data_IF_327261408464
#
_entry.id   IF_327261408464
#
_cell.length_a   1.000
_cell.length_b   1.000
_cell.length_c   1.000
_cell.angle_alpha   90.00
_cell.angle_beta   90.00
_cell.angle_gamma   90.00
#
_symmetry.space_group_name_H-M   'P 1'
#
loop_
_entity.id
_entity.type
_entity.pdbx_description
1 polymer ?
#
# COMPACT_ATOMS: atom_id res chain seq x y z
N UNK A 1 -25.03 19.08 -0.49
CA UNK A 1 -24.42 19.28 -1.65
C UNK A 1 -23.03 20.22 -2.04
N UNK A 2 -23.13 21.75 -1.83
CA UNK A 2 -21.73 22.48 -1.86
C UNK A 2 -21.22 22.42 -0.86
N UNK A 3 -21.39 22.27 0.28
CA UNK A 3 -20.74 22.26 1.57
C UNK A 3 -20.00 20.50 1.10
N UNK A 4 -20.67 19.44 0.91
CA UNK A 4 -20.48 17.90 0.96
C UNK A 4 -19.09 18.12 -0.18
N UNK A 5 -19.24 18.85 -1.57
CA UNK A 5 -18.14 19.08 -2.55
C UNK A 5 -16.93 19.26 -1.75
N UNK A 6 -17.07 20.51 -1.05
CA UNK A 6 -15.50 21.06 -0.43
C UNK A 6 -15.28 20.35 0.25
N UNK A 7 -16.13 19.94 1.44
CA UNK A 7 -15.19 18.56 2.73
C UNK A 7 -14.61 17.51 1.74
N UNK A 8 -15.21 17.00 0.74
CA UNK A 8 -14.47 16.26 -0.19
C UNK A 8 -13.15 16.69 -0.63
N UNK A 9 -13.13 17.85 -1.27
CA UNK A 9 -12.25 18.54 -1.88
C UNK A 9 -11.25 18.80 -0.90
N UNK A 10 -11.29 18.65 0.44
CA UNK A 10 -10.35 20.01 1.28
C UNK A 10 -9.86 18.26 1.60
N UNK A 11 -10.15 17.33 2.34
CA UNK A 11 -9.77 15.77 2.39
C UNK A 11 -8.81 15.63 1.41
N UNK A 12 -9.39 15.16 0.15
CA UNK A 12 -8.56 15.24 -1.23
C UNK A 12 -7.10 15.97 -1.11
N UNK A 13 -7.18 17.29 -0.49
CA UNK A 13 -6.24 17.84 -0.69
C UNK A 13 -5.11 17.35 0.52
N UNK A 14 -5.46 17.51 1.73
CA UNK A 14 -4.69 17.26 2.51
C UNK A 14 -3.86 16.27 2.41
N UNK A 15 -4.54 15.07 1.59
CA UNK A 15 -4.12 13.34 1.45
C UNK A 15 -2.95 13.66 0.49
N UNK A 16 -3.21 14.64 -0.77
CA UNK A 16 -2.65 15.11 -1.98
C UNK A 16 -1.25 15.96 -1.49
N UNK A 17 -1.55 16.55 -0.22
CA UNK A 17 -0.08 17.47 0.10
C UNK A 17 0.40 16.28 1.01
N UNK A 18 0.19 15.30 1.78
CA UNK A 18 1.05 14.35 2.53
C UNK A 18 1.62 13.39 1.68
N UNK A 19 1.03 13.10 0.51
CA UNK A 19 1.40 12.13 -0.62
C UNK A 19 2.65 12.88 -1.29
N UNK A 20 2.62 14.37 -1.60
CA UNK A 20 3.59 14.59 -2.22
C UNK A 20 4.75 14.73 -1.42
N UNK A 21 4.64 15.38 -0.24
CA UNK A 21 5.52 15.55 0.94
C UNK A 21 6.61 13.88 0.73
N UNK A 22 5.76 13.05 0.68
CA UNK A 22 6.64 11.88 0.69
C UNK A 22 7.18 11.91 -0.59
N UNK A 23 6.70 12.13 -1.82
CA UNK A 23 7.15 12.15 -3.25
C UNK A 23 8.68 12.72 -3.42
N UNK A 24 8.19 14.13 -2.34
CA UNK A 24 10.02 15.25 -2.33
C UNK A 24 11.07 14.19 -2.01
N UNK A 25 10.51 13.55 -0.86
CA UNK A 25 11.15 12.97 0.40
C UNK A 25 12.05 11.39 -0.28
N UNK A 26 11.60 11.16 -0.90
CA UNK A 26 11.76 9.69 -1.41
C UNK A 26 13.03 9.50 -1.98
N UNK A 27 13.98 10.49 -3.25
CA UNK A 27 15.11 10.59 -3.58
C UNK A 27 16.03 10.79 -2.39
N UNK A 28 16.05 11.70 -1.90
CA UNK A 28 17.10 11.67 -0.59
C UNK A 28 16.73 11.36 0.86
N UNK A 29 15.85 9.69 1.01
CA UNK A 29 15.70 9.46 2.08
C UNK A 29 16.92 8.54 3.02
N UNK A 30 17.86 8.19 1.83
CA UNK A 30 18.78 7.51 1.84
C UNK A 30 20.47 8.18 2.02
N UNK A 31 19.69 9.20 1.39
CA UNK A 31 21.34 10.25 0.54
C UNK A 31 21.86 10.22 -0.66
N UNK A 32 23.46 9.70 -0.20
CA UNK A 32 24.09 9.56 -1.60
C UNK A 32 24.29 7.96 -1.46
N UNK A 33 23.82 7.18 -0.54
CA UNK A 33 23.70 5.26 -0.84
C UNK A 33 22.59 4.71 -1.60
N UNK A 34 21.29 5.73 -1.42
CA UNK A 34 20.37 5.69 -2.76
C UNK A 34 19.42 6.71 -3.48
N UNK A 35 20.50 7.63 -3.76
CA UNK A 35 19.82 8.56 -4.43
C UNK A 35 18.86 8.64 -5.73
N UNK A 36 17.91 8.65 -6.03
CA UNK A 36 17.18 7.79 -6.70
C UNK A 36 17.60 6.58 -7.39
N UNK A 37 17.52 5.70 -5.96
CA UNK A 37 17.46 4.20 -6.02
C UNK A 37 18.90 4.34 -6.42
N UNK A 38 19.77 5.03 -6.87
CA UNK A 38 21.05 4.65 -7.26
C UNK A 38 22.17 5.25 -6.03
N UNK A 39 23.50 4.30 -5.92
CA UNK A 39 24.56 4.76 -5.27
C UNK A 39 25.33 5.70 -6.18
N UNK A 40 25.59 6.89 -5.27
CA UNK A 40 26.38 7.75 -6.04
C UNK A 40 27.56 8.08 -5.16
N UNK A 41 28.73 8.95 -5.84
CA UNK A 41 29.35 9.61 -5.05
C UNK A 41 29.21 10.13 -3.87
N UNK A 42 29.86 10.88 -2.53
CA UNK A 42 29.46 11.90 -2.06
C UNK A 42 29.61 12.93 -2.67
N UNK A 43 30.83 13.22 -3.51
CA UNK A 43 30.93 14.64 -4.06
C UNK A 43 29.81 14.54 -5.03
N UNK A 44 29.42 13.49 -6.12
CA UNK A 44 28.61 13.72 -6.74
C UNK A 44 27.07 14.28 -6.03
N UNK A 45 26.25 13.40 -4.91
CA UNK A 45 25.50 14.16 -4.43
C UNK A 45 25.33 15.40 -4.05
N UNK A 46 26.30 15.96 -3.22
CA UNK A 46 26.41 17.13 -3.01
C UNK A 46 26.58 18.28 -4.12
N UNK A 47 27.37 17.67 -5.25
CA UNK A 47 27.66 18.60 -6.62
C UNK A 47 26.17 18.38 -7.30
N UNK A 48 26.70 17.51 -8.28
CA UNK A 48 25.64 17.34 -9.47
C UNK A 48 23.65 17.08 -9.27
N UNK A 49 24.29 16.10 -8.02
CA UNK A 49 23.06 15.55 -7.49
C UNK A 49 21.91 16.38 -7.14
N UNK A 50 22.94 17.72 -6.32
CA UNK A 50 21.57 18.47 -5.89
C UNK A 50 21.02 19.33 -7.07
N UNK A 51 21.53 19.42 -8.08
CA UNK A 51 20.68 20.12 -9.13
C UNK A 51 19.98 19.45 -9.93
N UNK A 52 20.27 18.30 -10.37
CA UNK A 52 19.07 16.80 -10.49
C UNK A 52 18.05 17.26 -9.39
N UNK A 53 18.58 16.95 -8.25
CA UNK A 53 17.38 16.76 -7.55
C UNK A 53 16.44 18.49 -7.29
N UNK A 54 16.82 19.26 -7.50
CA UNK A 54 16.45 20.88 -7.25
C UNK A 54 15.42 20.67 -9.00
N UNK A 55 15.63 20.40 -10.01
CA UNK A 55 15.10 19.94 -10.98
C UNK A 55 13.87 19.12 -10.52
N UNK A 56 13.86 17.87 -10.34
CA UNK A 56 13.29 17.31 -9.52
C UNK A 56 11.84 17.90 -9.14
N UNK A 57 12.43 18.43 -8.14
CA UNK A 57 11.54 19.03 -7.47
C UNK A 57 10.23 20.09 -7.80
N UNK A 58 10.87 21.06 -8.71
CA UNK A 58 10.61 22.06 -9.58
C UNK A 58 9.64 21.38 -10.38
N UNK A 59 9.92 20.22 -11.24
CA UNK A 59 8.84 19.69 -12.38
C UNK A 59 8.16 19.10 -11.39
N UNK A 60 7.59 18.06 -10.27
CA UNK A 60 6.83 17.52 -9.52
C UNK A 60 6.21 18.53 -9.26
N UNK A 61 6.69 19.63 -8.42
CA UNK A 61 5.68 20.99 -7.58
C UNK A 61 4.75 21.50 -8.88
N UNK A 62 5.38 21.70 -9.85
CA UNK A 62 4.60 22.26 -11.26
C UNK A 62 3.39 21.05 -11.92
N UNK A 63 4.14 20.06 -11.96
CA UNK A 63 3.30 18.95 -12.58
C UNK A 63 1.87 18.79 -11.60
N UNK A 64 2.69 18.73 -10.15
CA UNK A 64 0.86 18.21 -9.37
C UNK A 64 0.44 19.31 -9.33
N UNK A 65 0.78 20.78 -8.51
CA UNK A 65 -0.40 21.95 -8.34
C UNK A 65 -1.12 22.07 -9.66
N UNK A 66 -0.50 21.55 -11.04
CA UNK A 66 -1.52 22.05 -12.16
C UNK A 66 -2.30 21.13 -12.57
N UNK A 67 -2.00 20.19 -12.09
CA UNK A 67 -3.13 18.67 -12.48
C UNK A 67 -3.96 19.18 -11.47
N UNK A 68 -3.57 19.07 -9.90
CA UNK A 68 -4.43 18.93 -8.86
C UNK A 68 -5.29 20.90 -8.99
N UNK A 69 -5.30 22.00 -9.42
CA UNK A 69 -5.98 22.68 -9.90
C UNK A 69 -6.97 22.84 -10.80
N UNK A 70 -6.51 21.82 -12.37
CA UNK A 70 -7.13 21.65 -13.35
C UNK A 70 -8.19 20.90 -12.54
N UNK A 71 -8.00 19.54 -12.00
CA UNK A 71 -8.89 18.60 -11.32
C UNK A 71 -10.34 19.07 -10.86
N UNK A 72 -9.52 20.18 -9.07
CA UNK A 72 -10.77 20.69 -8.37
C UNK A 72 -11.05 21.91 -9.29
N UNK A 73 -10.86 22.45 -10.37
CA UNK A 73 -11.65 23.66 -10.86
C UNK A 73 -12.61 22.73 -11.47
N UNK A 74 -12.38 22.08 -11.98
CA UNK A 74 -13.02 21.05 -13.32
C UNK A 74 -13.92 20.27 -12.39
N UNK A 75 -13.60 19.72 -11.15
CA UNK A 75 -14.89 19.58 -10.17
C UNK A 75 -15.43 20.24 -9.34
N UNK A 76 -15.43 21.53 -9.37
CA UNK A 76 -15.94 22.57 -8.69
C UNK A 76 -17.49 22.90 -10.11
N UNK A 77 -16.37 23.38 -11.09
CA UNK A 77 -17.36 23.71 -12.38
C UNK A 77 -18.70 23.45 -12.69
N UNK A 78 -18.21 21.25 -12.65
CA UNK A 78 -19.09 20.15 -13.14
C UNK A 78 -19.48 19.68 -11.93
N UNK A 79 -19.04 20.63 -10.81
CA UNK A 79 -19.99 19.68 -9.27
C UNK A 79 -19.91 18.00 -9.29
N UNK A 80 -18.94 17.59 -9.92
CA UNK A 80 -18.64 16.24 -9.96
C UNK A 80 -16.86 16.00 -9.21
N UNK A 81 -16.65 15.42 -8.18
CA UNK A 81 -15.55 15.01 -7.77
C UNK A 81 -14.55 14.16 -8.30
N UNK A 82 -15.31 13.33 -9.51
CA UNK A 82 -14.70 12.47 -10.28
C UNK A 82 -14.01 13.19 -10.76
N UNK A 83 -13.67 14.29 -11.31
CA UNK A 83 -12.47 15.13 -12.06
C UNK A 83 -11.66 15.20 -11.27
N UNK A 84 -11.64 15.38 -9.42
CA UNK A 84 -10.97 15.59 -8.73
C UNK A 84 -9.94 14.46 -8.29
N UNK A 85 -10.84 13.20 -8.52
CA UNK A 85 -10.25 12.33 -8.24
C UNK A 85 -9.54 11.35 -9.49
N UNK A 86 -9.79 11.63 -10.56
CA UNK A 86 -9.21 11.56 -12.03
C UNK A 86 -7.61 12.61 -12.07
N UNK A 87 -7.92 13.64 -11.44
CA UNK A 87 -6.40 14.30 -11.78
C UNK A 87 -5.80 13.81 -10.81
N UNK A 88 -6.16 13.45 -9.35
CA UNK A 88 -5.34 12.79 -8.45
C UNK A 88 -4.58 11.61 -8.63
N UNK A 89 -5.07 10.38 -9.21
CA UNK A 89 -4.38 9.46 -10.27
C UNK A 89 -3.40 9.99 -11.33
N UNK A 90 -4.10 10.98 -11.97
CA UNK A 90 -3.01 11.26 -13.01
C UNK A 90 -1.83 12.07 -12.05
N UNK A 91 -1.76 12.83 -11.08
CA UNK A 91 -0.31 13.41 -11.07
C UNK A 91 0.71 12.53 -10.04
N UNK A 92 0.05 11.10 -9.42
CA UNK A 92 0.90 9.87 -9.22
C UNK A 92 1.61 9.15 -10.12
N UNK A 93 0.60 9.32 -11.43
CA UNK A 93 1.52 8.74 -12.69
C UNK A 93 2.75 9.44 -13.21
N UNK A 94 2.53 10.77 -13.46
CA UNK A 94 3.11 12.03 -13.94
C UNK A 94 4.21 11.60 -12.85
N UNK A 95 3.92 12.06 -11.17
CA UNK A 95 4.92 11.78 -10.44
C UNK A 95 5.72 10.51 -10.33
N UNK A 96 5.55 9.71 -10.69
CA UNK A 96 6.21 8.00 -10.89
C UNK A 96 7.06 8.43 -12.20
N UNK A 97 6.48 8.98 -13.32
CA UNK A 97 7.49 9.41 -14.36
C UNK A 97 8.39 10.00 -14.38
N UNK A 98 8.44 10.83 -13.09
CA UNK A 98 9.44 12.16 -13.08
C UNK A 98 10.18 11.58 -12.44
N UNK A 99 10.13 10.79 -11.40
CA UNK A 99 11.05 9.69 -11.12
C UNK A 99 11.96 8.84 -11.36
N UNK A 100 10.88 8.45 -12.07
CA UNK A 100 11.42 7.11 -13.37
C UNK A 100 12.34 7.71 -14.06
N UNK A 101 12.40 8.77 -14.95
CA UNK A 101 12.96 9.76 -15.58
C UNK A 101 14.55 10.33 -14.96
N UNK A 102 14.33 10.94 -13.88
CA UNK A 102 15.17 11.53 -13.07
C UNK A 102 16.48 10.20 -12.48
N UNK A 103 15.76 9.43 -11.99
CA UNK A 103 16.44 8.35 -12.01
C UNK A 103 17.18 7.99 -13.19
N UNK A 104 17.58 8.16 -14.47
CA UNK A 104 17.95 7.43 -15.10
C UNK A 104 19.14 8.34 -15.21
N UNK A 105 18.93 9.83 -15.11
CA UNK A 105 19.74 10.73 -15.26
C UNK A 105 20.82 10.70 -14.04
N UNK A 106 20.62 9.98 -13.23
CA UNK A 106 21.33 9.77 -11.81
C UNK A 106 22.24 8.56 -12.40
N UNK A 107 22.16 7.67 -13.23
CA UNK A 107 22.75 6.32 -13.31
C UNK A 107 23.94 6.47 -13.87
N UNK A 108 24.23 7.40 -14.82
CA UNK A 108 25.98 7.33 -15.32
C UNK A 108 26.63 8.09 -14.20
N UNK A 109 25.94 8.40 -12.93
CA UNK A 109 27.24 8.71 -11.84
C UNK A 109 27.33 7.46 -10.55
N UNK A 110 26.70 6.23 -11.17
CA UNK A 110 26.90 5.29 -10.34
C UNK A 110 28.52 5.00 -10.00
N UNK A 111 27.92 4.86 -8.63
CA UNK A 111 29.78 4.02 -8.29
C UNK A 111 29.06 2.36 -7.81
N UNK A 112 30.11 2.14 -8.65
CA UNK A 112 30.74 0.54 -8.41
C UNK A 112 30.90 -0.07 -7.18
N UNK A 113 29.88 -1.37 -6.16
CA UNK A 113 31.07 -1.52 -5.22
C UNK A 113 31.69 -2.74 -5.49
N UNK A 114 33.01 -3.30 -4.83
CA UNK A 114 33.47 -4.45 -4.75
C UNK A 114 32.47 -5.18 -4.60
N UNK A 115 33.06 -6.44 -5.92
CA UNK A 115 32.46 -7.40 -5.92
C UNK A 115 31.94 -8.48 -4.51
N UNK A 116 30.99 -8.40 -4.22
CA UNK A 116 30.60 -9.18 -3.06
C UNK A 116 30.10 -10.54 -3.25
N UNK A 117 30.39 -11.28 -2.59
CA UNK A 117 29.97 -12.89 -2.69
C UNK A 117 28.48 -12.76 -1.82
N UNK A 118 27.74 -13.68 -2.40
CA UNK A 118 26.55 -13.86 -1.76
C UNK A 118 26.17 -15.62 -1.92
N UNK A 119 26.13 -15.55 -0.62
CA UNK A 119 25.18 -16.90 -0.09
C UNK A 119 23.28 -16.28 -0.14
N UNK A 120 23.05 -18.10 -0.35
CA UNK A 120 21.35 -18.24 -0.19
C UNK A 120 21.17 -18.76 0.93
N UNK A 121 20.32 -18.66 2.03
CA UNK A 121 19.92 -19.83 2.70
C UNK A 121 19.35 -20.41 2.36
N UNK A 122 19.54 -22.37 3.29
CA UNK A 122 19.06 -23.30 2.75
C UNK A 122 17.96 -23.84 3.24
N UNK A 123 17.58 -23.05 4.35
CA UNK A 123 16.02 -23.40 4.84
C UNK A 123 15.04 -22.39 4.05
N UNK A 124 14.19 -23.93 3.73
CA UNK A 124 12.96 -23.49 3.15
C UNK A 124 11.73 -22.84 4.68
N UNK A 125 11.20 -22.07 3.85
CA UNK A 125 10.41 -21.18 5.05
C UNK A 125 8.85 -21.69 4.03
N UNK A 126 8.11 -22.24 5.33
CA UNK A 126 6.51 -22.56 5.40
C UNK A 126 6.25 -21.34 5.74
N UNK A 127 4.68 -20.66 5.44
CA UNK A 127 3.75 -20.04 5.55
C UNK A 127 3.44 -20.15 7.49
N UNK A 128 2.89 -21.85 7.57
CA UNK A 128 2.49 -22.53 8.42
C UNK A 128 3.39 -21.93 9.88
N UNK A 129 4.82 -21.39 9.30
CA UNK A 129 5.42 -21.54 11.06
C UNK A 129 5.08 -19.72 11.11
N UNK A 130 4.70 -19.44 10.38
CA UNK A 130 4.19 -17.67 10.82
C UNK A 130 2.82 -17.19 10.91
N UNK A 131 2.26 -18.42 10.62
CA UNK A 131 0.45 -18.06 11.04
C UNK A 131 -0.04 -18.66 12.44
N UNK A 132 -0.81 -18.04 13.01
CA UNK A 132 -1.47 -18.08 14.08
C UNK A 132 -2.81 -18.92 13.94
N UNK A 133 -3.17 -20.07 14.33
CA UNK A 133 -4.00 -20.76 13.75
C UNK A 133 -5.67 -20.09 14.43
N UNK A 134 -5.94 -19.68 15.29
CA UNK A 134 -6.80 -19.10 16.05
C UNK A 134 -6.75 -17.54 15.39
N UNK A 135 -5.97 -16.61 15.60
CA UNK A 135 -6.12 -15.53 14.45
C UNK A 135 -6.65 -15.49 12.96
N UNK A 136 -6.19 -16.95 12.69
CA UNK A 136 -6.50 -16.84 10.98
C UNK A 136 -8.23 -17.36 11.34
N UNK A 137 -8.57 -18.49 12.26
CA UNK A 137 -9.76 -18.39 12.41
C UNK A 137 -10.94 -17.17 12.92
N UNK A 138 -10.27 -16.13 13.97
CA UNK A 138 -10.70 -15.00 14.12
C UNK A 138 -10.94 -14.13 12.83
N UNK A 139 -9.72 -13.91 12.28
CA UNK A 139 -10.04 -13.22 10.94
C UNK A 139 -11.00 -13.47 9.60
N UNK A 140 -11.01 -14.88 9.93
CA UNK A 140 -11.99 -15.66 8.50
C UNK A 140 -13.34 -15.54 9.27
N UNK A 141 -13.75 -15.61 10.99
CA UNK A 141 -14.86 -15.56 11.20
C UNK A 141 -15.53 -13.51 11.04
N UNK A 142 -14.41 -12.61 11.11
CA UNK A 142 -15.06 -11.54 10.93
C UNK A 142 -15.46 -11.12 9.48
N UNK A 143 -14.51 -11.95 8.44
CA UNK A 143 -15.04 -11.42 7.49
C UNK A 143 -16.38 -12.45 6.89
N UNK A 144 -16.78 -13.48 6.94
CA UNK A 144 -17.71 -14.04 6.49
C UNK A 144 -18.83 -13.75 7.58
N UNK A 145 -18.93 -13.49 8.62
CA UNK A 145 -20.32 -13.09 10.08
C UNK A 145 -20.99 -12.03 9.13
N UNK A 146 -20.26 -10.79 9.17
CA UNK A 146 -21.32 -9.90 8.51
C UNK A 146 -21.66 -10.36 7.11
N UNK A 147 -21.16 -11.18 6.33
CA UNK A 147 -21.81 -11.47 4.59
C UNK A 147 -22.92 -12.54 5.04
N UNK A 148 -22.69 -13.28 6.01
CA UNK A 148 -23.77 -14.16 6.41
C UNK A 148 -25.33 -13.14 7.16
N UNK A 149 -25.22 -12.52 7.91
CA UNK A 149 -26.05 -11.94 8.48
C UNK A 149 -26.88 -10.96 7.59
N UNK A 150 -25.73 -10.37 6.44
CA UNK A 150 -26.40 -9.65 5.32
C UNK A 150 -27.48 -10.26 4.47
N UNK A 151 -26.93 -11.75 4.13
CA UNK A 151 -27.85 -12.51 3.02
C UNK A 151 -28.94 -12.64 4.01
N UNK A 152 -28.96 -13.16 5.30
CA UNK A 152 -29.97 -13.38 6.04
C UNK A 152 -31.13 -12.47 6.08
N UNK A 153 -30.94 -10.81 6.25
CA UNK A 153 -31.67 -9.97 6.35
C UNK A 153 -32.11 -9.33 5.01
N UNK A 154 -31.68 -9.47 3.91
CA UNK A 154 -31.68 -9.20 2.83
C UNK A 154 -33.02 -8.76 2.23
N UNK A 155 -34.12 -9.84 2.87
CA UNK A 155 -35.44 -10.27 1.81
C UNK A 155 -35.77 -8.88 2.62
N UNK A 156 -35.24 -8.61 4.18
CA UNK A 156 -36.06 -7.68 5.06
C UNK A 156 -35.83 -6.60 5.12
N UNK A 157 -34.90 -5.89 4.21
CA UNK A 157 -34.37 -4.79 3.76
C UNK A 157 -35.76 -3.81 3.14
N UNK A 158 -35.82 -2.71 3.23
CA UNK A 158 -36.26 -1.56 2.87
C UNK A 158 -36.06 -1.70 1.14
N UNK A 159 -36.51 -0.99 -0.10
CA UNK A 159 -36.16 -0.84 -0.69
C UNK A 159 -35.21 0.43 -1.46
N UNK A 160 -35.11 1.33 -0.16
CA UNK A 160 -33.55 2.18 -0.01
C UNK A 160 -33.46 1.94 0.93
N UNK A 161 -31.69 1.60 0.81
CA UNK A 161 -30.98 1.73 2.04
C UNK A 161 -29.99 2.64 1.56
N UNK A 162 -29.49 2.91 2.65
CA UNK A 162 -28.30 4.01 3.23
C UNK A 162 -27.02 3.45 2.67
N UNK A 163 -26.02 4.27 2.06
CA UNK A 163 -24.95 3.77 1.33
C UNK A 163 -23.73 5.23 2.18
N UNK A 164 -24.23 6.21 2.63
CA UNK A 164 -22.97 7.39 3.31
C UNK A 164 -24.08 7.44 4.85
N UNK A 165 -22.78 7.74 5.58
CA UNK A 165 -23.19 8.04 6.96
C UNK A 165 -22.23 9.46 7.64
N UNK A 166 -22.71 10.48 7.74
CA UNK A 166 -21.70 11.50 8.31
C UNK A 166 -21.48 11.30 9.98
N UNK A 167 -20.49 12.12 9.64
CA UNK A 167 -20.05 12.07 11.02
C UNK A 167 -19.94 11.87 12.19
N UNK A 168 -21.45 12.61 12.23
CA UNK A 168 -22.26 12.07 13.36
C UNK A 168 -22.99 10.82 13.76
N UNK A 169 -23.24 9.99 12.81
CA UNK A 169 -23.28 8.50 12.47
C UNK A 169 -24.55 8.49 11.73
N UNK A 170 -25.41 9.42 11.42
CA UNK A 170 -26.43 9.84 11.06
C UNK A 170 -26.04 9.06 9.12
N UNK A 171 -27.70 8.15 8.47
CA UNK A 171 -27.20 8.60 7.22
C UNK A 171 -28.14 9.40 6.89
N UNK A 172 -27.04 10.03 5.46
CA UNK A 172 -27.25 10.90 4.84
C UNK A 172 -27.41 10.73 3.51
N UNK A 173 -26.82 9.49 2.35
CA UNK A 173 -27.32 9.28 1.29
C UNK A 173 -27.80 7.65 1.11
N UNK A 174 -28.88 8.24 0.18
CA UNK A 174 -29.83 6.52 0.10
C UNK A 174 -29.97 6.21 -1.38
N UNK A 175 -29.94 5.24 -1.76
CA UNK A 175 -29.61 4.58 -2.93
C UNK A 175 -30.95 3.19 -3.05
N UNK A 176 -31.53 2.61 -3.86
CA UNK A 176 -32.25 1.64 -4.52
C UNK A 176 -30.90 0.11 -3.73
N UNK A 177 -32.10 -0.45 -2.91
CA UNK A 177 -31.27 -2.37 -2.43
C UNK A 177 -30.89 -2.47 -3.65
N UNK A 178 -29.79 -2.84 -4.26
CA UNK A 178 -29.47 -3.90 -4.99
C UNK A 178 -28.59 -4.87 -4.45
N UNK A 179 -28.00 -6.03 -5.16
CA UNK A 179 -26.39 -6.46 -5.11
C UNK A 179 -25.20 -5.75 -4.22
N UNK A 180 -25.18 -5.23 -5.55
CA UNK A 180 -23.55 -4.26 -5.87
C UNK A 180 -23.92 -3.46 -3.82
N UNK A 181 -25.14 -3.10 -4.15
CA UNK A 181 -25.05 -1.67 -2.86
C UNK A 181 -24.87 -1.91 -1.64
N UNK A 182 -25.48 -3.60 -1.10
CA UNK A 182 -25.13 -4.68 0.03
C UNK A 182 -24.40 -5.26 0.13
N UNK A 183 -23.50 -5.67 -0.92
CA UNK A 183 -22.47 -6.85 -0.47
C UNK A 183 -21.09 -6.12 -1.21
N UNK A 184 -21.44 -4.85 -1.78
CA UNK A 184 -20.10 -4.60 -1.49
C UNK A 184 -18.72 -4.21 -0.93
N UNK A 185 -19.18 -3.92 0.29
CA UNK A 185 -18.23 -3.71 1.39
C UNK A 185 -17.76 -5.50 1.78
N UNK A 186 -18.82 -6.11 1.94
CA UNK A 186 -18.33 -8.01 1.90
C UNK A 186 -17.35 -8.36 1.23
N UNK A 187 -18.07 -7.79 -0.21
CA UNK A 187 -16.99 -8.40 -1.14
C UNK A 187 -15.56 -7.55 -1.51
N UNK A 188 -15.32 -6.58 -1.42
CA UNK A 188 -14.48 -5.76 -1.07
C UNK A 188 -13.43 -6.41 0.03
N UNK A 189 -14.02 -6.68 1.34
CA UNK A 189 -13.15 -7.26 2.35
C UNK A 189 -13.22 -8.83 2.12
N UNK A 190 -13.37 -9.07 1.50
CA UNK A 190 -13.23 -10.96 1.03
C UNK A 190 -11.96 -10.56 -0.01
N UNK A 191 -11.87 -10.10 -1.01
CA UNK A 191 -10.89 -9.33 -2.11
C UNK A 191 -9.66 -9.21 -1.56
N UNK A 192 -9.64 -7.94 -0.21
CA UNK A 192 -8.91 -7.74 0.53
C UNK A 192 -8.15 -8.99 1.50
N UNK A 193 -8.48 -9.71 1.96
CA UNK A 193 -8.29 -10.80 2.75
C UNK A 193 -7.44 -11.74 1.96
N UNK A 194 -8.15 -11.93 0.84
CA UNK A 194 -7.37 -12.95 -0.43
C UNK A 194 -5.86 -12.66 -0.46
N UNK A 195 -6.25 -10.80 -0.75
CA UNK A 195 -4.90 -10.09 -1.33
C UNK A 195 -3.97 -10.34 -0.04
N UNK A 196 -4.34 -10.32 0.94
CA UNK A 196 -2.93 -10.47 1.93
C UNK A 196 -2.53 -11.82 2.08
N UNK A 197 -3.31 -12.73 2.22
CA UNK A 197 -2.98 -14.08 2.42
C UNK A 197 -2.24 -14.20 1.45
N UNK A 198 -2.32 -13.59 -0.07
CA UNK A 198 -1.34 -14.01 -0.76
C UNK A 198 0.01 -13.03 -1.11
N UNK A 199 -0.15 -12.30 -0.26
CA UNK A 199 1.20 -11.49 -0.26
C UNK A 199 2.29 -12.01 0.96
N UNK A 200 1.18 -12.45 2.13
CA UNK A 200 1.86 -13.07 3.14
C UNK A 200 2.23 -14.33 2.53
N UNK A 201 2.08 -15.15 1.33
CA UNK A 201 2.59 -16.58 0.87
C UNK A 201 3.85 -16.29 0.44
N UNK A 202 4.00 -14.82 -0.84
CA UNK A 202 5.02 -14.06 -1.33
C UNK A 202 5.96 -13.74 -0.52
N UNK A 203 5.46 -13.03 0.47
CA UNK A 203 6.68 -12.58 1.68
C UNK A 203 7.88 -13.52 2.03
N UNK A 204 6.83 -14.89 2.63
CA UNK A 204 7.35 -16.14 2.84
C UNK A 204 8.24 -16.95 2.28
N UNK A 205 7.79 -16.67 0.73
CA UNK A 205 8.74 -17.44 -0.35
C UNK A 205 9.76 -16.57 -0.93
N UNK A 206 9.81 -14.98 -0.57
CA UNK A 206 10.71 -14.32 -1.04
C UNK A 206 12.04 -14.62 -0.83
N UNK A 207 13.14 -14.71 -2.19
CA UNK A 207 14.23 -14.32 -2.08
C UNK A 207 14.86 -13.83 -1.38
N UNK A 208 15.81 -14.88 -0.57
CA UNK A 208 17.39 -13.83 0.35
C UNK A 208 18.19 -13.92 -0.25
N UNK A 209 19.60 -12.50 -0.18
CA UNK A 209 20.26 -12.90 -0.74
C UNK A 209 21.11 -12.16 0.58
N UNK A 210 22.21 -12.91 0.82
CA UNK A 210 23.37 -12.70 2.22
C UNK A 210 24.75 -12.54 1.61
N UNK A 211 25.48 -11.02 2.34
CA UNK A 211 26.62 -11.47 1.65
C UNK A 211 27.33 -12.43 2.35
N UNK A 212 28.00 -13.57 2.04
CA UNK A 212 28.86 -14.24 2.37
C UNK A 212 29.53 -14.39 3.66
N UNK A 213 30.05 -13.10 4.10
CA UNK A 213 31.60 -12.99 5.05
C UNK A 213 29.93 -12.35 6.17
N UNK A 214 29.01 -12.01 6.30
CA UNK A 214 28.25 -11.76 7.01
C UNK A 214 26.94 -12.54 7.51
N UNK A 215 26.90 -13.28 6.74
CA UNK A 215 25.67 -14.14 6.56
C UNK A 215 25.06 -14.48 7.39
N UNK A 216 25.11 -14.78 8.92
CA UNK A 216 24.49 -15.51 9.78
C UNK A 216 24.16 -14.31 10.30
N UNK A 217 24.66 -12.47 10.65
CA UNK A 217 24.15 -11.39 11.03
C UNK A 217 23.05 -10.99 10.28
N UNK A 218 23.57 -10.88 8.98
CA UNK A 218 22.23 -10.38 7.87
C UNK A 218 20.63 -11.40 8.16
N UNK A 219 21.58 -12.74 8.19
CA UNK A 219 20.45 -13.66 8.25
C UNK A 219 19.49 -13.78 9.58
N UNK A 220 19.80 -13.05 10.64
CA UNK A 220 19.14 -12.70 11.63
C UNK A 220 18.25 -11.59 11.68
N UNK A 221 18.85 -10.44 11.02
CA UNK A 221 17.92 -9.20 10.95
C UNK A 221 16.79 -9.46 9.95
N UNK A 222 17.19 -10.07 8.72
CA UNK A 222 15.90 -10.47 7.40
C UNK A 222 15.25 -11.20 7.69
N UNK A 223 14.98 -11.92 9.00
CA UNK A 223 14.12 -12.84 9.50
C UNK A 223 13.35 -12.22 10.42
N UNK A 224 13.86 -11.16 11.42
CA UNK A 224 13.23 -10.14 11.93
C UNK A 224 12.32 -9.11 10.77
N UNK A 225 12.64 -8.95 10.31
CA UNK A 225 11.75 -8.07 8.98
C UNK A 225 11.04 -8.65 8.27
N UNK A 226 10.97 -10.13 8.14
CA UNK A 226 10.06 -11.29 7.71
C UNK A 226 8.76 -11.29 8.90
N UNK A 227 9.13 -11.22 10.07
CA UNK A 227 8.45 -11.73 10.78
C UNK A 227 7.97 -10.47 11.41
N UNK A 228 8.09 -9.71 11.15
CA UNK A 228 7.58 -8.03 11.48
C UNK A 228 6.62 -7.66 10.63
N UNK A 229 7.10 -8.20 9.26
CA UNK A 229 6.19 -7.24 7.97
C UNK A 229 4.92 -8.25 8.01
N UNK A 230 4.83 -9.47 8.43
CA UNK A 230 3.67 -10.93 8.60
C UNK A 230 2.86 -10.46 9.52
N UNK A 231 3.21 -9.94 10.95
CA UNK A 231 2.92 -9.17 11.56
C UNK A 231 1.84 -8.16 11.80
N UNK A 232 2.40 -6.84 10.65
CA UNK A 232 2.25 -6.17 10.58
C UNK A 232 0.73 -6.20 9.51
N UNK A 233 1.15 -7.21 8.63
CA UNK A 233 0.15 -7.68 7.70
C UNK A 233 -1.47 -8.16 8.24
N UNK A 234 -0.99 -9.27 9.46
CA UNK A 234 -1.97 -9.67 10.47
C UNK A 234 -2.91 -9.09 11.23
N UNK A 235 -2.19 -8.12 11.69
CA UNK A 235 -3.06 -6.98 12.52
C UNK A 235 -3.97 -6.03 11.43
N UNK A 236 -3.22 -5.52 10.32
CA UNK A 236 -3.68 -4.67 9.15
C UNK A 236 -5.01 -5.47 8.76
N UNK A 237 -5.13 -6.69 8.47
CA UNK A 237 -6.19 -7.58 8.33
C UNK A 237 -7.15 -7.85 9.08
N UNK A 238 -6.95 -8.10 10.58
CA UNK A 238 -7.86 -7.91 11.51
C UNK A 238 -8.54 -6.87 11.79
N UNK A 239 -8.12 -5.74 11.72
CA UNK A 239 -8.63 -4.51 12.02
C UNK A 239 -9.30 -4.04 10.59
N UNK A 240 -8.75 -4.36 9.20
CA UNK A 240 -9.97 -4.08 8.42
C UNK A 240 -11.15 -5.22 7.98
N UNK A 241 -10.93 -6.11 8.58
CA UNK A 241 -11.64 -7.10 8.62
C UNK A 241 -12.91 -6.64 9.69
N UNK A 242 -12.75 -6.32 11.26
CA UNK A 242 -13.58 -5.66 11.72
C UNK A 242 -14.22 -4.05 11.30
N UNK A 243 -13.25 -3.82 10.99
CA UNK A 243 -14.07 -2.42 10.32
C UNK A 243 -14.72 -2.31 9.43
N UNK A 244 -14.49 -2.81 8.11
CA UNK A 244 -15.40 -3.27 7.11
C UNK A 244 -16.64 -3.80 7.84
N UNK A 245 -16.70 -5.16 8.88
CA UNK A 245 -17.79 -5.40 9.03
C UNK A 245 -18.61 -4.70 9.79
N UNK A 246 -18.14 -3.92 10.71
CA UNK A 246 -19.01 -2.83 11.40
C UNK A 246 -19.41 -2.67 10.18
N UNK A 247 -18.98 -1.22 9.50
CA UNK A 247 -19.42 -0.81 8.34
C UNK A 247 -20.29 -0.94 7.62
N UNK A 248 -20.00 -2.42 7.19
CA UNK A 248 -20.75 -3.12 6.21
C UNK A 248 -22.68 -3.68 7.30
N UNK A 249 -22.44 -3.69 8.54
CA UNK A 249 -23.47 -3.54 9.08
C UNK A 249 -24.36 -2.79 9.39
N UNK A 250 -23.77 -1.36 9.29
CA UNK A 250 -24.49 -0.12 9.61
C UNK A 250 -25.74 -0.36 8.60
N UNK A 251 -26.07 -0.97 7.58
CA UNK A 251 -27.10 -1.05 6.65
C UNK A 251 -28.43 -1.55 7.68
N UNK A 252 -28.21 -2.51 8.30
CA UNK A 252 -29.34 -3.53 9.20
C UNK A 252 -29.23 -2.38 10.15
N UNK A 253 -28.17 -1.88 11.02
CA UNK A 253 -28.51 -1.53 12.52
C UNK A 253 -29.33 0.26 12.32
N UNK A 254 -29.55 0.57 10.51
CA UNK A 254 -29.92 1.57 10.24
C UNK A 254 -31.48 1.45 9.86
N UNK A 255 -31.53 0.55 9.33
CA UNK A 255 -33.09 -0.06 8.58
C UNK A 255 -33.72 -1.29 9.60
N UNK A 256 -33.34 -1.98 10.19
CA UNK A 256 -34.23 -3.34 10.89
C UNK A 256 -34.11 -2.43 12.02
N UNK A 257 -35.23 -2.31 12.56
CA UNK A 257 -35.76 -1.41 13.92
C UNK A 257 -35.47 -2.34 15.07
N UNK A 258 -35.35 -3.55 15.78
CA UNK A 258 -34.83 -4.52 16.51
C UNK A 258 -33.41 -4.21 16.64
N UNK A 259 -32.58 -4.22 15.39
CA UNK A 259 -31.15 -3.67 15.76
C UNK A 259 -30.66 -2.46 16.08
N UNK A 260 -31.48 -1.15 15.51
CA UNK A 260 -31.09 0.16 15.84
C UNK A 260 -30.51 0.60 16.97
N UNK A 261 -30.88 0.12 18.23
CA UNK A 261 -30.30 0.18 19.37
C UNK A 261 -28.60 -0.21 19.57
N UNK A 262 -28.35 -1.05 18.51
CA UNK A 262 -26.80 -0.64 18.74
C UNK A 262 -25.68 -0.11 17.79
N UNK A 263 -26.82 0.96 16.61
CA UNK A 263 -25.98 1.98 15.65
C UNK A 263 -25.08 2.56 16.98
N UNK A 264 -25.45 3.43 17.75
CA UNK A 264 -24.51 4.33 18.79
C UNK A 264 -22.91 3.50 18.70
N UNK A 265 -23.08 1.96 19.51
CA UNK A 265 -21.95 1.26 19.62
C UNK A 265 -20.89 1.12 17.96
N UNK A 266 -22.03 0.63 17.48
CA UNK A 266 -20.72 0.33 15.92
C UNK A 266 -20.98 1.84 15.48
N UNK A 267 -21.23 2.89 15.41
CA UNK A 267 -20.61 3.86 15.08
C UNK A 267 -19.32 4.57 16.49
N UNK A 268 -19.23 4.07 17.05
CA UNK A 268 -17.97 4.31 18.43
C UNK A 268 -17.28 3.37 18.30
N UNK A 269 -17.08 2.44 17.52
CA UNK A 269 -15.95 1.46 17.47
C UNK A 269 -15.29 1.76 16.23
N UNK A 270 -16.37 2.46 15.46
CA UNK A 270 -15.56 2.88 13.55
C UNK A 270 -14.32 3.59 14.13
N UNK A 271 -14.10 4.36 15.38
CA UNK A 271 -13.18 4.82 15.16
C UNK A 271 -12.05 4.45 16.16
N UNK A 272 -11.84 3.70 17.38
CA UNK A 272 -10.84 2.95 17.44
C UNK A 272 -10.28 2.37 16.27
N UNK A 273 -10.73 1.46 15.66
CA UNK A 273 -10.36 0.55 14.56
C UNK A 273 -9.33 1.61 13.59
N UNK A 274 -10.24 2.76 13.50
CA UNK A 274 -9.23 3.58 12.26
C UNK A 274 -7.87 4.11 13.39
N UNK A 275 -8.09 4.50 14.60
CA UNK A 275 -7.03 4.93 15.43
C UNK A 275 -5.97 3.64 15.42
N UNK A 276 -6.47 2.69 15.78
CA UNK A 276 -5.37 1.30 15.98
C UNK A 276 -4.73 1.11 14.17
N UNK A 277 -5.32 1.42 13.15
CA UNK A 277 -5.05 1.13 11.97
C UNK A 277 -3.45 2.16 11.92
N UNK A 278 -4.22 3.19 12.25
CA UNK A 278 -2.66 4.02 12.13
C UNK A 278 -1.65 4.16 13.05
N UNK A 279 -2.17 4.08 13.87
CA UNK A 279 -0.98 3.35 15.02
C UNK A 279 -0.19 2.42 14.90
N UNK A 280 -0.53 1.27 14.39
CA UNK A 280 -0.52 0.06 14.02
C UNK A 280 0.75 -0.14 13.08
N UNK A 281 0.41 1.17 11.82
CA UNK A 281 1.20 1.37 10.94
C UNK A 281 2.37 2.16 11.09
N UNK A 282 2.58 3.11 11.89
CA UNK A 282 3.34 4.02 12.73
C UNK A 282 4.81 2.79 13.08
N UNK A 283 3.66 2.40 14.11
CA UNK A 283 4.38 1.46 14.84
C UNK A 283 5.62 0.56 14.11
N UNK A 284 4.84 -0.16 13.06
CA UNK A 284 5.73 -1.08 12.42
C UNK A 284 6.88 -0.43 11.21
N UNK A 285 6.04 1.12 10.84
CA UNK A 285 6.94 1.56 10.09
C UNK A 285 8.60 2.30 11.05
N UNK A 286 7.77 2.37 12.35
CA UNK A 286 9.43 2.71 13.08
C UNK A 286 9.86 1.83 13.43
N UNK A 287 9.72 0.09 14.06
CA UNK A 287 10.02 -1.21 13.90
C UNK A 287 10.99 -1.85 12.94
N UNK A 288 10.26 -1.21 11.66
CA UNK A 288 11.22 -1.37 10.05
C UNK A 288 12.74 -0.65 10.45
N UNK A 289 12.50 0.40 10.56
CA UNK A 289 13.53 1.38 10.36
C UNK A 289 14.65 1.09 11.78
N UNK A 290 14.33 0.59 12.65
CA UNK A 290 14.57 0.40 13.87
C UNK A 290 15.75 -1.17 13.66
N UNK A 291 15.18 -1.90 13.27
CA UNK A 291 15.20 -2.99 12.69
C UNK A 291 17.24 -3.18 11.54
N UNK A 292 16.66 -1.91 10.39
CA UNK A 292 17.74 -1.88 9.57
C UNK A 292 18.92 -0.91 9.91
N UNK A 293 18.67 0.00 11.30
CA UNK A 293 19.62 1.04 11.98
C UNK A 293 20.61 0.07 12.48
N UNK A 294 19.73 -1.70 13.07
CA UNK A 294 21.00 -2.21 14.12
C UNK A 294 21.68 -2.88 13.07
N UNK A 295 20.99 -3.34 12.09
CA UNK A 295 21.83 -4.15 10.57
C UNK A 295 23.18 -2.96 10.49
N UNK A 296 22.79 -1.73 9.81
CA UNK A 296 23.57 -0.75 9.89
C UNK A 296 24.77 -1.16 11.03
N UNK A 297 24.53 -0.98 12.25
CA UNK A 297 25.32 -1.04 13.23
C UNK A 297 25.75 -2.04 12.93
N UNK A 298 25.77 -3.36 13.53
CA UNK A 298 26.10 -4.25 13.34
C UNK A 298 27.34 -5.03 12.17
N UNK A 299 27.25 -4.43 10.56
CA UNK A 299 27.76 -4.86 9.48
C UNK A 299 28.57 -3.94 9.31
N UNK A 300 28.36 -2.44 9.78
CA UNK A 300 29.00 -1.32 8.99
C UNK A 300 29.20 -0.84 8.04
N UNK A 301 27.81 -1.49 7.30
CA UNK A 301 27.50 -1.14 5.75
C UNK A 301 25.88 -1.51 5.65
N UNK A 302 25.38 -0.32 5.55
CA UNK A 302 23.61 -0.06 5.83
C UNK A 302 23.42 -0.93 4.13
N UNK A 303 23.63 -1.20 3.31
CA UNK A 303 23.59 -2.12 1.91
C UNK A 303 24.17 -2.63 1.53
N UNK A 304 24.77 -3.65 1.07
CA UNK A 304 25.20 -4.62 0.18
C UNK A 304 24.52 -4.56 -0.92
N UNK A 305 24.29 -3.22 -2.11
CA UNK A 305 23.50 -3.23 -2.78
C UNK A 305 23.71 -4.33 -3.83
N UNK A 306 23.28 -5.39 -4.47
CA UNK A 306 23.38 -6.02 -5.45
C UNK A 306 23.75 -5.41 -7.06
N UNK A 307 25.14 -4.90 -6.87
CA UNK A 307 25.71 -4.31 -8.39
C UNK A 307 25.90 -5.22 -9.25
N UNK A 308 25.95 -6.38 -9.20
CA UNK A 308 25.98 -7.34 -10.25
C UNK A 308 24.62 -7.37 -10.80
N UNK A 309 23.42 -7.31 -10.45
CA UNK A 309 22.01 -7.39 -11.55
C UNK A 309 22.02 -5.82 -11.46
N UNK A 310 22.22 -4.91 -11.44
CA UNK A 310 21.80 -3.78 -11.24
C UNK A 310 21.50 -3.48 -13.10
N UNK A 311 21.88 -4.21 -13.90
CA UNK A 311 21.22 -4.06 -15.53
C UNK A 311 20.07 -4.98 -15.77
N UNK A 312 19.86 -5.47 -14.46
CA UNK A 312 18.35 -6.23 -14.51
C UNK A 312 17.33 -5.41 -13.89
N UNK A 313 17.43 -3.81 -13.16
CA UNK A 313 16.74 -3.26 -12.58
C UNK A 313 16.16 -1.84 -13.31
N UNK A 314 14.60 -2.14 -13.78
CA UNK A 314 14.15 -1.07 -14.95
C UNK A 314 13.68 0.40 -14.36
N UNK A 315 13.32 1.07 -15.27
CA UNK A 315 12.72 3.04 -14.68
C UNK A 315 13.54 3.26 -12.88
N UNK A 316 14.90 3.23 -12.83
CA UNK A 316 15.67 3.95 -12.19
C UNK A 316 15.36 3.28 -10.40
N UNK A 317 15.43 1.32 -11.24
CA UNK A 317 15.72 0.50 -10.11
C UNK A 317 14.32 0.14 -9.13
N UNK A 318 12.95 0.52 -9.43
CA UNK A 318 11.82 0.74 -9.16
C UNK A 318 11.10 -1.29 -9.41
N UNK A 319 11.68 -1.45 -10.80
CA UNK A 319 10.89 -2.70 -11.29
C UNK A 319 12.29 -3.74 -11.61
N UNK A 320 12.24 -4.87 -11.30
CA UNK A 320 13.09 -5.94 -11.39
C UNK A 320 12.82 -7.21 -12.82
N UNK A 321 13.40 -7.62 -13.65
CA UNK A 321 13.02 -7.58 -15.15
C UNK A 321 13.97 -8.68 -14.96
N UNK A 322 14.17 -9.80 -14.46
CA UNK A 322 15.23 -11.45 -14.58
C UNK A 322 14.77 -12.65 -15.10
N UNK A 323 14.84 -13.08 -16.20
CA UNK A 323 13.29 -14.32 -16.76
C UNK A 323 14.38 -15.12 -16.24
N UNK A 324 16.22 -15.05 -16.24
CA UNK A 324 16.79 -16.42 -16.15
C UNK A 324 16.85 -16.42 -14.01
N UNK A 325 15.93 -15.65 -13.22
CA UNK A 325 15.83 -15.83 -11.92
C UNK A 325 14.53 -16.49 -11.67
N UNK A 326 14.08 -17.54 -11.04
CA UNK A 326 12.95 -18.48 -11.09
C UNK A 326 12.12 -17.66 -9.68
N UNK A 327 12.87 -16.51 -9.06
CA UNK A 327 12.27 -15.75 -7.94
C UNK A 327 10.74 -15.01 -8.25
N UNK A 328 10.04 -15.22 -7.84
CA UNK A 328 8.82 -14.37 -7.81
C UNK A 328 9.63 -13.30 -7.33
N UNK A 329 9.73 -12.97 -5.81
CA UNK A 329 9.69 -11.60 -5.12
C UNK A 329 11.28 -11.53 -4.80
N UNK A 330 11.56 -10.72 -5.30
CA UNK A 330 13.12 -10.72 -4.86
C UNK A 330 13.48 -9.20 -3.57
N UNK A 331 14.42 -9.21 -2.71
CA UNK A 331 14.45 -7.94 -2.04
C UNK A 331 14.97 -6.33 -2.85
N UNK A 332 14.08 -5.57 -2.72
CA UNK A 332 14.65 -3.91 -3.50
C UNK A 332 16.17 -3.81 -3.47
N UNK A 333 16.46 -3.11 -3.99
CA UNK A 333 17.76 -2.35 -4.09
C UNK A 333 18.77 -1.75 -3.03
N UNK A 334 17.42 -1.09 -2.31
CA UNK A 334 17.82 -0.43 -1.04
C UNK A 334 17.44 -0.57 -0.11
N UNK A 335 16.95 -2.22 -0.03
CA UNK A 335 17.32 -3.00 0.98
C UNK A 335 16.03 -2.64 1.60
N UNK A 336 15.28 -1.93 1.31
CA UNK A 336 13.76 -1.47 1.87
C UNK A 336 12.35 -2.23 1.52
N UNK A 337 12.52 -3.45 2.02
CA UNK A 337 11.70 -4.45 1.83
C UNK A 337 12.08 -5.06 -0.03
N UNK A 338 11.13 -5.51 -0.66
CA UNK A 338 10.25 -6.59 -1.81
C UNK A 338 9.93 -5.97 -2.47
N UNK A 339 9.78 -6.47 -3.96
CA UNK A 339 9.49 -6.12 -5.10
C UNK A 339 9.10 -7.40 -5.64
N UNK A 340 8.29 -7.69 -6.92
CA UNK A 340 8.31 -8.81 -7.95
C UNK A 340 9.22 -8.81 -8.75
N UNK A 341 9.90 -10.16 -9.24
CA UNK A 341 10.14 -10.04 -10.59
C UNK A 341 9.24 -10.38 -11.74
N UNK A 342 9.39 -9.17 -12.36
CA UNK A 342 8.44 -8.48 -13.78
C UNK A 342 8.31 -9.73 -14.65
N UNK A 343 9.63 -10.57 -14.99
CA UNK A 343 9.72 -11.97 -15.83
C UNK A 343 8.94 -12.85 -15.13
N UNK A 344 8.76 -13.16 -14.17
CA UNK A 344 8.61 -14.09 -13.63
C UNK A 344 7.10 -14.92 -14.08
N UNK A 345 6.86 -16.02 -13.90
CA UNK A 345 5.88 -16.96 -14.48
C UNK A 345 4.22 -16.03 -13.55
N UNK A 346 5.00 -16.00 -12.30
CA UNK A 346 3.34 -15.92 -11.11
C UNK A 346 2.98 -14.07 -11.37
N UNK A 347 3.90 -13.27 -11.84
CA UNK A 347 3.30 -11.96 -11.65
C UNK A 347 2.14 -11.81 -12.36
N UNK A 348 1.89 -12.68 -14.00
CA UNK A 348 0.88 -12.33 -14.45
C UNK A 348 -0.57 -12.62 -13.88
N UNK A 349 -0.52 -13.59 -12.62
CA UNK A 349 -1.26 -14.05 -11.95
C UNK A 349 -2.11 -13.09 -10.46
N UNK A 350 -0.61 -12.12 -10.18
CA UNK A 350 -0.74 -10.75 -9.08
C UNK A 350 -1.30 -10.16 -9.83
N UNK A 351 -1.06 -9.41 -10.85
CA UNK A 351 -1.28 -8.62 -11.56
C UNK A 351 -3.24 -8.92 -12.37
N UNK A 352 -3.52 -10.20 -12.59
CA UNK A 352 -4.73 -10.65 -12.90
C UNK A 352 -5.47 -10.20 -11.67
N UNK A 353 -4.98 -10.32 -10.62
CA UNK A 353 -5.75 -10.06 -9.37
C UNK A 353 -5.92 -9.02 -8.96
N UNK A 354 -4.83 -7.98 -8.97
CA UNK A 354 -4.67 -6.37 -9.01
C UNK A 354 -5.54 -5.99 -9.98
N UNK A 355 -6.63 -6.48 -11.48
CA UNK A 355 -6.59 -5.96 -12.21
C UNK A 355 -8.65 -6.38 -11.81
N UNK A 356 -9.10 -7.19 -10.98
CA UNK A 356 -10.51 -7.18 -10.39
C UNK A 356 -11.06 -5.70 -9.87
N UNK A 357 -9.72 -4.78 -8.76
CA UNK A 357 -10.25 -3.80 -8.07
C UNK A 357 -10.85 -3.11 -8.60
N UNK A 358 -10.70 -2.47 -10.21
CA UNK A 358 -11.23 -1.76 -11.07
C UNK A 358 -12.53 -2.29 -11.30
N UNK A 359 -12.61 -3.56 -11.80
CA UNK A 359 -14.42 -4.31 -11.85
C UNK A 359 -14.65 -4.15 -11.01
N UNK A 360 -14.36 -4.27 -9.22
CA UNK A 360 -15.36 -4.32 -8.26
C UNK A 360 -16.09 -2.52 -7.95
N UNK A 361 -15.31 -1.94 -8.48
CA UNK A 361 -15.47 -0.23 -8.52
C UNK A 361 -16.67 -0.04 -9.13
N UNK A 362 -16.48 -0.47 -10.41
CA UNK A 362 -17.36 -0.22 -11.40
C UNK A 362 -18.61 -1.08 -11.38
N UNK A 363 -18.73 -2.14 -10.67
CA UNK A 363 -20.29 -3.13 -10.28
C UNK A 363 -20.41 -2.54 -9.42
N UNK A 364 -19.98 -1.82 -7.76
CA UNK A 364 -20.33 -0.47 -7.07
C UNK A 364 -20.93 0.57 -7.79
N UNK A 365 -20.64 1.07 -8.66
CA UNK A 365 -21.33 2.07 -9.64
C UNK A 365 -22.52 1.70 -10.58
N UNK A 366 -22.62 0.54 -10.70
CA UNK A 366 -23.77 0.18 -11.78
C UNK A 366 -25.07 0.42 -11.21
N UNK A 367 -25.20 0.84 -9.61
CA UNK A 367 -26.27 0.95 -8.87
C UNK A 367 -26.51 2.13 -8.45
N UNK A 368 -25.61 3.09 -8.30
CA UNK A 368 -25.46 4.41 -7.79
C UNK A 368 -25.71 5.54 -8.72
#
# INVERSE_FOLDING_TARGET
MKNELFTVLILLLVSNLLALAVLLWMPVIRGEKAFFGVRVSRETYLGEGRRILRRYWLCLLAAFFALEAIGFLTAYYRRNFAFALAANFASYFVAFALYANFAREVRPFRVLSEATKFATPLQTRRLADYTHPLLEALVLLLTIAPTVVLIYYYPALPERVPVHWGLNGQPDRWTRKSFSTVFFLPVLMTYLQSWFLLLKYDLVHAKMTLPAEQAEIYLKFKEQLIVSSLRMMDWVRGLLAALLGIVSMLILLTTIEPLRHLLPVANFLIWPCVGLLLFISFYFIYRFMAINNRLEEATGNSNVMRESEAERWTSGGLFYYNPDDPALIVEKRDGLGYTYNFAGKGIKLRLAFLALVPLLVLWALMDL
#
